data_IF_109068712786
#
_entry.id   IF_109068712786
#
_cell.length_a   1.000
_cell.length_b   1.000
_cell.length_c   1.000
_cell.angle_alpha   90.00
_cell.angle_beta   90.00
_cell.angle_gamma   90.00
#
_symmetry.space_group_name_H-M   'P 1'
#
loop_
_entity.id
_entity.type
_entity.pdbx_description
1 polymer ?
#
# COMPACT_ATOMS: atom_id res chain seq x y z
N UNK A 1 -3.52 11.02 12.71
CA UNK A 1 -3.43 9.97 12.14
C UNK A 1 -2.00 9.35 12.52
N UNK A 2 -1.82 8.21 12.91
CA UNK A 2 -1.17 7.40 13.37
C UNK A 2 -0.29 6.05 12.46
N UNK A 3 -1.37 5.95 11.71
CA UNK A 3 -0.47 5.15 10.64
C UNK A 3 -2.43 4.54 9.59
N UNK A 4 -2.06 4.42 8.20
CA UNK A 4 -2.64 4.31 7.36
C UNK A 4 -3.02 2.71 6.76
N UNK A 5 -3.84 2.08 6.88
CA UNK A 5 -4.26 1.20 5.65
C UNK A 5 -4.72 1.35 4.71
N UNK A 6 -4.56 1.17 3.39
CA UNK A 6 -5.29 1.52 2.38
C UNK A 6 -5.86 0.13 2.04
N UNK A 7 -6.88 -0.59 1.50
CA UNK A 7 -7.20 -1.56 0.93
C UNK A 7 -8.00 -1.27 -0.29
N UNK A 8 -7.60 -1.43 -1.79
CA UNK A 8 -7.85 -1.54 -2.72
C UNK A 8 -8.09 -3.12 -3.66
N UNK A 9 -9.28 -2.49 -4.51
CA UNK A 9 -10.03 -3.78 -5.32
C UNK A 9 -9.74 -2.86 -6.38
N UNK A 10 -9.19 -3.50 -7.27
CA UNK A 10 -8.73 -2.83 -8.69
C UNK A 10 -9.61 -3.04 -9.46
N UNK A 11 -10.95 -3.95 -9.57
CA UNK A 11 -11.88 -3.99 -10.35
C UNK A 11 -11.43 -3.44 -11.44
N UNK A 12 -11.86 -2.80 -12.57
CA UNK A 12 -12.00 -2.50 -13.73
C UNK A 12 -10.67 -1.87 -14.06
N UNK A 13 -9.76 -1.43 -12.93
CA UNK A 13 -8.16 -0.59 -13.17
C UNK A 13 -7.24 -1.67 -12.99
N UNK A 14 -6.07 -1.50 -13.12
CA UNK A 14 -5.33 -2.35 -13.41
C UNK A 14 -4.33 -2.08 -11.87
N UNK A 15 -3.69 -2.59 -10.90
CA UNK A 15 -3.21 -2.03 -10.10
C UNK A 15 -1.34 -1.49 -10.09
N UNK A 16 -0.83 -2.16 -11.35
CA UNK A 16 0.32 -1.23 -11.14
C UNK A 16 -0.07 0.44 -11.65
N UNK A 17 -1.22 0.21 -12.18
CA UNK A 17 -1.54 2.08 -12.35
C UNK A 17 -2.00 2.68 -10.98
N UNK A 18 -2.19 1.88 -10.12
CA UNK A 18 -2.70 2.45 -9.04
C UNK A 18 -1.88 2.31 -7.84
N UNK A 19 -0.98 1.73 -8.01
CA UNK A 19 0.60 2.19 -7.42
C UNK A 19 1.04 3.19 -7.71
N UNK A 20 1.51 2.99 -8.83
CA UNK A 20 1.85 4.67 -9.56
C UNK A 20 1.09 6.12 -9.04
N UNK A 21 0.31 5.52 -8.57
CA UNK A 21 -0.69 6.92 -7.99
C UNK A 21 -0.62 7.33 -6.93
N UNK A 22 -0.57 5.97 -6.12
CA UNK A 22 -0.16 5.94 -4.37
C UNK A 22 0.92 6.58 -3.92
N UNK A 23 2.38 5.80 -4.98
CA UNK A 23 3.63 6.12 -5.07
C UNK A 23 4.09 8.04 -5.54
N UNK A 24 2.91 8.58 -6.14
CA UNK A 24 3.18 9.46 -6.42
C UNK A 24 2.10 10.59 -5.42
N UNK A 25 1.24 9.90 -5.09
CA UNK A 25 0.75 10.74 -3.66
C UNK A 25 1.48 11.08 -2.75
N UNK A 26 2.26 9.38 -2.34
CA UNK A 26 3.25 9.69 -0.89
C UNK A 26 4.55 10.27 -0.84
N UNK A 27 4.51 10.93 -2.28
CA UNK A 27 5.93 11.85 -2.39
C UNK A 27 5.30 13.52 -2.35
N UNK A 28 4.46 13.67 -3.08
CA UNK A 28 3.74 14.39 -3.14
C UNK A 28 3.50 15.21 -2.13
N UNK A 29 2.66 14.44 -0.82
CA UNK A 29 2.33 14.65 0.37
C UNK A 29 3.61 14.77 1.50
N UNK A 30 5.14 14.12 1.28
CA UNK A 30 5.83 13.85 1.84
C UNK A 30 5.25 12.75 3.32
N UNK A 31 4.84 11.95 2.93
CA UNK A 31 4.01 11.02 4.09
C UNK A 31 4.97 10.72 5.57
N UNK A 32 4.69 10.82 6.50
CA UNK A 32 5.39 10.66 7.77
C UNK A 32 5.03 9.51 8.66
N UNK A 33 3.69 8.69 8.00
CA UNK A 33 3.38 7.73 8.87
C UNK A 33 3.47 6.70 8.02
N UNK A 34 3.31 5.55 8.86
CA UNK A 34 3.77 4.14 8.01
C UNK A 34 2.23 3.98 6.83
N UNK A 35 2.42 3.21 5.88
CA UNK A 35 1.23 3.07 5.31
C UNK A 35 1.40 1.45 4.53
N UNK A 36 0.03 0.77 4.69
CA UNK A 36 -0.27 -0.32 4.53
C UNK A 36 -0.97 -0.84 3.90
N UNK A 37 -0.38 -1.18 2.67
CA UNK A 37 -1.29 -1.46 1.57
C UNK A 37 -1.66 -3.03 1.33
N UNK A 38 -2.55 -3.01 0.71
CA UNK A 38 -3.36 -4.02 0.29
C UNK A 38 -4.63 -3.94 -0.84
N UNK A 39 -3.71 -4.92 -2.05
CA UNK A 39 -4.41 -4.89 -3.36
C UNK A 39 -5.07 -6.24 -3.89
N UNK A 40 -5.97 -6.35 -4.51
CA UNK A 40 -6.11 -7.30 -5.32
C UNK A 40 -6.83 -6.99 -6.54
N UNK A 41 -6.33 -7.77 -7.94
CA UNK A 41 -6.79 -7.24 -9.34
C UNK A 41 -5.89 -7.53 -10.10
N UNK A 42 -6.09 -7.32 -11.00
CA UNK A 42 -5.08 -7.30 -12.49
C UNK A 42 -3.60 -6.71 -12.44
N UNK A 43 -2.49 -7.44 -12.21
CA UNK A 43 -1.66 -6.95 -12.03
C UNK A 43 -0.96 -6.90 -10.57
N UNK A 44 -1.93 -7.19 -9.57
CA UNK A 44 -1.70 -7.20 -8.16
C UNK A 44 -0.23 -7.34 -7.95
N UNK A 45 0.62 -8.78 -8.38
CA UNK A 45 2.16 -8.77 -8.10
C UNK A 45 2.78 -7.52 -8.95
N UNK A 46 3.04 -7.20 -9.55
CA UNK A 46 3.47 -5.75 -10.38
C UNK A 46 3.42 -4.92 -9.72
N UNK A 47 2.08 -4.40 -9.01
CA UNK A 47 1.35 -3.50 -8.59
C UNK A 47 2.55 -3.33 -7.19
N UNK A 48 2.34 -4.49 -6.19
CA UNK A 48 3.01 -4.97 -5.13
C UNK A 48 4.89 -4.79 -4.97
N UNK A 49 5.21 -4.86 -6.08
CA UNK A 49 6.49 -5.20 -6.14
C UNK A 49 6.69 -3.53 -6.49
N UNK A 50 5.64 -2.13 -7.12
CA UNK A 50 6.25 -1.33 -7.38
C UNK A 50 6.14 -0.57 -6.15
N UNK A 51 5.57 -0.47 -5.40
CA UNK A 51 5.04 -0.35 -3.94
C UNK A 51 6.55 -0.72 -2.93
N UNK A 52 6.73 -2.35 -3.43
CA UNK A 52 7.83 -2.33 -2.21
C UNK A 52 9.35 -1.86 -2.82
N UNK A 53 9.65 -1.59 -4.06
CA UNK A 53 10.72 -0.88 -4.61
C UNK A 53 10.88 0.80 -4.54
N UNK A 54 9.79 0.90 -4.30
CA UNK A 54 9.40 2.57 -4.44
C UNK A 54 10.45 3.28 -3.45
N UNK A 55 11.10 2.87 -2.55
CA UNK A 55 11.93 3.56 -1.14
C UNK A 55 10.75 4.23 0.05
N UNK A 56 9.81 4.31 -0.40
CA UNK A 56 8.64 4.79 0.83
C UNK A 56 8.28 3.39 1.62
N UNK A 57 7.82 4.55 3.07
CA UNK A 57 7.69 3.55 4.08
C UNK A 57 6.26 2.77 4.07
N UNK A 58 5.92 1.90 3.09
CA UNK A 58 5.02 1.29 2.39
C UNK A 58 5.08 -0.24 2.87
N UNK A 59 4.08 -0.78 3.46
CA UNK A 59 3.92 -2.47 3.71
C UNK A 59 2.71 -2.80 2.74
N UNK A 60 3.47 -3.71 2.24
CA UNK A 60 2.20 -4.57 1.19
C UNK A 60 1.70 -5.69 2.22
N UNK A 61 0.46 -5.69 2.28
CA UNK A 61 -0.11 -6.91 2.82
C UNK A 61 -0.94 -8.13 1.53
N UNK A 62 -1.21 -9.16 2.06
CA UNK A 62 -1.78 -10.02 1.31
C UNK A 62 -3.37 -10.33 1.50
N UNK A 63 -3.52 -10.46 2.47
CA UNK A 63 -5.02 -10.92 3.08
C UNK A 63 -5.61 -9.38 4.13
N UNK A 64 -6.63 -9.62 4.01
CA UNK A 64 -7.54 -8.25 5.13
C UNK A 64 -6.93 -8.47 6.36
N UNK A 65 -6.67 -9.70 7.15
CA UNK A 65 -6.44 -10.02 8.05
C UNK A 65 -4.84 -9.70 8.42
N UNK A 66 -3.72 -10.44 7.26
CA UNK A 66 -2.84 -9.75 7.47
C UNK A 66 -2.34 -7.87 7.39
N UNK A 67 -3.08 -7.48 6.68
CA UNK A 67 -3.07 -5.99 6.38
C UNK A 67 -3.74 -5.80 7.98
N UNK A 68 -4.23 -5.97 8.70
CA UNK A 68 -4.98 -5.51 9.86
C UNK A 68 -3.73 -5.96 11.22
N UNK A 69 -3.29 -6.71 10.82
CA UNK A 69 -1.91 -7.20 12.14
C UNK A 69 -0.88 -5.82 11.67
N UNK A 70 -0.70 -5.80 10.23
CA UNK A 70 0.29 -5.13 10.29
C UNK A 70 0.60 -3.63 10.14
N UNK A 71 -0.45 -3.23 9.97
CA UNK A 71 -1.11 -2.01 10.81
C UNK A 71 -1.38 -1.49 11.82
N UNK A 72 -1.35 -2.50 12.72
CA UNK A 72 -1.28 -2.69 14.38
C UNK A 72 0.30 -2.62 14.78
N UNK A 73 0.71 -3.49 13.92
CA UNK A 73 2.45 -3.82 14.39
C UNK A 73 2.79 -2.70 13.86
N UNK A 74 2.74 -1.67 12.92
CA UNK A 74 3.33 -0.55 12.89
C UNK A 74 2.64 0.91 13.79
N UNK A 75 2.24 0.67 14.43
CA UNK A 75 1.28 1.36 15.43
C UNK A 75 2.10 1.22 16.68
N UNK A 76 3.14 0.43 17.06
CA UNK A 76 3.56 -0.27 17.75
C UNK A 76 5.04 0.34 18.28
N UNK A 77 5.64 0.51 17.00
CA UNK A 77 7.10 1.21 17.24
C UNK A 77 6.65 3.00 16.97
#
# INVERSE_FOLDING_TARGET
>A
VEAILVNIFGGIMRCDTIAEGVIAACKAVNLNVPLVVRMKGTNEDLGKKMLKESGLPIITAESMADAAKAVMAALAE
#
